data_IF_486116195888
#
_entry.id   IF_486116195888
#
_cell.length_a   1.000
_cell.length_b   1.000
_cell.length_c   1.000
_cell.angle_alpha   90.00
_cell.angle_beta   90.00
_cell.angle_gamma   90.00
#
_symmetry.space_group_name_H-M   'P 1'
#
loop_
_entity.id
_entity.type
_entity.pdbx_description
1 polymer ?
#
# COMPACT_ATOMS: atom_id res chain seq x y z
N UNK A 1 -15.56 17.94 10.35
CA UNK A 1 -14.78 16.82 10.14
C UNK A 1 -15.37 15.74 10.31
N UNK A 2 -15.20 14.72 9.09
CA UNK A 2 -16.33 13.28 9.11
C UNK A 2 -14.65 12.28 9.67
N UNK A 3 -15.85 11.96 10.38
CA UNK A 3 -15.11 10.58 11.54
C UNK A 3 -15.83 9.16 11.44
N UNK A 4 -14.88 8.24 10.73
CA UNK A 4 -15.57 6.60 10.71
C UNK A 4 -14.34 5.71 11.73
N UNK A 5 -14.60 5.08 12.66
CA UNK A 5 -14.35 4.60 13.30
C UNK A 5 -14.88 3.21 12.50
N UNK A 6 -14.14 2.02 12.39
CA UNK A 6 -14.68 0.33 11.99
C UNK A 6 -14.08 -0.24 13.08
N UNK A 7 -15.03 -0.76 13.44
CA UNK A 7 -14.34 -2.21 14.46
C UNK A 7 -14.96 -3.86 13.35
N UNK A 8 -13.98 -4.39 13.36
CA UNK A 8 -15.15 -6.26 13.10
C UNK A 8 -13.82 -7.29 13.43
N UNK A 9 -14.56 -8.04 14.64
CA UNK A 9 -13.54 -8.55 15.07
C UNK A 9 -13.67 -9.79 14.41
N UNK A 10 -14.45 -10.08 13.85
CA UNK A 10 -14.73 -11.73 12.68
C UNK A 10 -15.44 -11.48 11.82
N UNK A 11 -15.38 -12.40 10.71
CA UNK A 11 -16.42 -12.23 9.37
C UNK A 11 -16.07 -13.17 8.34
N UNK A 12 -16.97 -13.70 7.35
CA UNK A 12 -16.63 -14.19 6.28
C UNK A 12 -17.43 -13.48 5.25
N UNK A 13 -16.69 -13.17 3.81
CA UNK A 13 -18.14 -12.87 2.81
C UNK A 13 -18.15 -11.42 3.33
N UNK A 14 -17.72 -10.84 4.33
CA UNK A 14 -18.25 -9.41 4.77
C UNK A 14 -17.87 -8.65 3.34
N UNK A 15 -18.67 -7.39 2.72
CA UNK A 15 -18.78 -6.04 2.18
C UNK A 15 -18.88 -5.05 3.18
N UNK A 16 -17.42 -3.76 2.85
CA UNK A 16 -17.64 -3.03 3.20
C UNK A 16 -17.19 -1.93 2.74
N UNK A 17 -17.76 -0.87 2.59
CA UNK A 17 -18.08 0.26 0.91
C UNK A 17 -18.10 1.68 2.03
N UNK A 18 -17.44 2.15 2.14
CA UNK A 18 -17.31 3.86 2.55
C UNK A 18 -16.82 4.84 1.72
N UNK A 19 -17.57 5.80 1.56
CA UNK A 19 -17.54 7.19 0.39
C UNK A 19 -17.38 8.32 1.54
N UNK A 20 -16.35 8.75 1.28
CA UNK A 20 -16.82 10.49 1.99
C UNK A 20 -16.07 11.65 1.44
N UNK A 21 -16.98 12.40 1.58
CA UNK A 21 -16.69 13.42 0.51
C UNK A 21 -16.78 15.18 1.57
N UNK A 22 -15.61 15.77 1.00
CA UNK A 22 -15.50 17.13 2.39
C UNK A 22 -14.09 17.45 2.59
N UNK A 23 -13.41 17.59 3.40
CA UNK A 23 -12.10 18.53 3.87
C UNK A 23 -11.73 17.79 5.19
N UNK A 24 -11.44 17.43 5.32
CA UNK A 24 -10.16 16.54 7.03
C UNK A 24 -10.96 15.62 7.01
N UNK A 25 -10.91 14.51 6.19
CA UNK A 25 -11.98 13.63 6.41
C UNK A 25 -10.78 12.34 7.33
N UNK A 26 -11.16 11.30 8.36
CA UNK A 26 -10.63 10.79 9.14
C UNK A 26 -11.24 9.59 8.88
N UNK A 27 -10.86 8.40 8.65
CA UNK A 27 -11.07 6.92 9.18
C UNK A 27 -10.07 6.47 9.96
N UNK A 28 -10.35 5.54 11.22
CA UNK A 28 -9.46 5.21 11.76
C UNK A 28 -8.74 6.50 12.57
N UNK A 29 -8.25 6.33 14.09
CA UNK A 29 -7.43 7.36 14.66
C UNK A 29 -6.11 6.85 15.07
N UNK A 30 -4.92 6.74 15.16
CA UNK A 30 -3.69 6.25 15.53
C UNK A 30 -3.30 6.34 17.07
N UNK A 31 -3.94 7.27 16.88
CA UNK A 31 -3.63 8.29 18.71
C UNK A 31 -4.33 7.62 19.95
N UNK A 32 -5.67 7.38 19.50
CA UNK A 32 -5.95 6.38 20.76
C UNK A 32 -6.25 4.65 21.20
N UNK A 33 -6.31 4.21 21.53
CA UNK A 33 -6.67 3.00 21.80
C UNK A 33 -7.89 2.45 21.68
N UNK A 34 -8.30 1.77 20.19
CA UNK A 34 -9.66 1.34 19.75
C UNK A 34 -9.73 2.50 18.81
N UNK A 35 -8.89 3.03 18.25
CA UNK A 35 -9.99 3.65 17.13
C UNK A 35 -9.25 3.71 15.73
N UNK A 36 -8.47 2.57 15.19
CA UNK A 36 -8.33 1.94 14.16
C UNK A 36 -9.47 1.79 13.82
N UNK A 37 -8.99 1.52 12.26
CA UNK A 37 -10.13 0.87 11.39
C UNK A 37 -9.63 -0.61 11.82
N UNK A 38 -9.75 -1.61 12.19
CA UNK A 38 -10.04 -2.93 12.45
C UNK A 38 -10.63 -4.21 12.25
N UNK A 39 -10.32 -4.64 10.70
CA UNK A 39 -11.42 -5.41 9.91
C UNK A 39 -10.61 -7.02 10.13
N UNK A 40 -10.87 -7.76 10.53
CA UNK A 40 -11.07 -9.03 10.47
C UNK A 40 -11.34 -10.11 10.23
N UNK A 41 -11.56 -11.11 9.44
CA UNK A 41 -11.76 -12.41 8.57
C UNK A 41 -11.89 -12.45 7.15
N UNK A 42 -12.41 -13.60 6.49
CA UNK A 42 -12.05 -14.04 5.04
C UNK A 42 -12.88 -13.48 3.96
N UNK A 43 -11.92 -13.45 3.05
CA UNK A 43 -13.45 -12.85 1.40
C UNK A 43 -14.11 -12.02 1.60
N UNK A 44 -13.58 -11.15 1.99
CA UNK A 44 -13.97 -9.81 2.26
C UNK A 44 -13.67 -8.97 1.33
N UNK A 45 -14.34 -7.93 0.86
CA UNK A 45 -14.24 -6.73 0.33
C UNK A 45 -14.67 -5.14 1.03
N UNK A 46 -13.30 -4.89 0.81
CA UNK A 46 -13.45 -3.15 1.14
C UNK A 46 -13.47 -2.11 0.23
N UNK A 47 -14.02 -1.46 -0.38
CA UNK A 47 -13.65 -0.17 -0.96
C UNK A 47 -13.70 0.92 0.42
N UNK A 48 -12.78 1.77 0.19
CA UNK A 48 -12.89 3.32 0.82
C UNK A 48 -12.31 4.50 -0.60
N UNK A 49 -13.37 5.34 -0.64
CA UNK A 49 -12.95 6.45 -1.33
C UNK A 49 -13.22 7.48 -0.36
N UNK A 50 -12.30 8.22 -0.21
CA UNK A 50 -11.86 9.64 0.45
C UNK A 50 -11.98 10.86 -0.72
N UNK A 51 -12.64 11.62 -0.74
CA UNK A 51 -12.51 12.91 -1.37
C UNK A 51 -11.72 13.97 -0.55
N UNK A 52 -10.93 14.76 -0.79
CA UNK A 52 -11.10 15.94 0.36
C UNK A 52 -9.78 16.23 0.27
N UNK A 53 -9.23 17.03 1.14
CA UNK A 53 -7.96 17.77 1.67
C UNK A 53 -8.17 17.08 3.22
N UNK A 54 -6.18 16.73 3.06
CA UNK A 54 -5.88 16.56 4.40
C UNK A 54 -6.37 15.00 5.03
N UNK A 55 -6.95 14.16 3.89
CA UNK A 55 -8.00 12.76 4.68
C UNK A 55 -6.85 12.22 5.14
N UNK A 56 -7.07 11.59 6.30
CA UNK A 56 -6.14 10.69 6.97
C UNK A 56 -6.42 9.50 7.16
N UNK A 57 -6.32 8.31 6.78
CA UNK A 57 -6.22 6.60 6.92
C UNK A 57 -5.43 6.23 7.48
N UNK A 58 -6.46 5.50 9.02
CA UNK A 58 -5.13 4.53 9.40
C UNK A 58 -6.11 3.28 9.55
N UNK A 59 -5.51 2.01 9.41
CA UNK A 59 -6.09 0.57 8.96
C UNK A 59 -5.03 -0.27 9.64
N UNK A 60 -5.66 -1.38 10.30
CA UNK A 60 -5.27 -2.71 10.26
C UNK A 60 -5.81 -3.95 9.66
N UNK A 61 -5.97 -4.59 8.70
CA UNK A 61 -6.77 -4.91 7.76
C UNK A 61 -5.94 -6.58 7.76
N UNK A 62 -7.56 -7.23 8.70
CA UNK A 62 -6.64 -8.87 8.50
C UNK A 62 -7.79 -10.06 7.72
N UNK A 63 -7.27 -10.70 7.13
CA UNK A 63 -7.54 -12.35 6.40
C UNK A 63 -7.61 -12.87 5.37
N UNK A 64 -8.10 -13.73 4.59
CA UNK A 64 -7.70 -14.41 3.37
C UNK A 64 -8.84 -14.28 2.34
N UNK A 65 -8.33 -14.17 1.13
CA UNK A 65 -9.23 -14.47 -0.34
C UNK A 65 -10.00 -13.00 -0.01
N UNK A 66 -9.04 -12.01 0.36
CA UNK A 66 -9.99 -10.72 0.42
C UNK A 66 -9.48 -9.53 -0.59
N UNK A 67 -10.43 -8.70 -0.70
CA UNK A 67 -9.80 -7.19 -1.66
C UNK A 67 -10.69 -5.72 -1.02
N UNK A 68 -8.87 -5.43 -0.85
CA UNK A 68 -9.44 -4.22 -0.34
C UNK A 68 -8.61 -2.88 -2.03
N UNK A 69 -9.64 -2.35 -1.79
CA UNK A 69 -9.57 -0.85 -2.94
C UNK A 69 -9.58 0.29 -2.06
N UNK A 70 -8.52 0.94 -2.28
CA UNK A 70 -8.93 2.44 -1.62
C UNK A 70 -8.45 3.64 -2.46
N UNK A 71 -8.96 4.72 -2.73
CA UNK A 71 -9.45 5.63 -3.66
C UNK A 71 -9.27 6.66 -2.79
N UNK A 72 -8.08 7.46 -2.72
CA UNK A 72 -8.00 8.92 -2.20
C UNK A 72 -7.71 10.19 -3.27
N UNK A 73 -8.45 11.09 -3.49
CA UNK A 73 -7.92 12.49 -3.98
C UNK A 73 -8.23 13.51 -3.13
N UNK A 74 -7.47 14.46 -2.96
CA UNK A 74 -6.99 15.44 -2.36
C UNK A 74 -5.23 15.63 -2.20
N UNK A 75 -5.06 16.60 -1.74
CA UNK A 75 -3.61 16.89 -1.05
C UNK A 75 -3.43 16.89 -0.20
N UNK A 76 -1.56 16.70 0.52
CA UNK A 76 -1.26 15.76 1.95
C UNK A 76 -2.03 15.25 2.66
N UNK A 77 -2.52 14.01 1.69
CA UNK A 77 -3.37 12.95 2.69
C UNK A 77 -2.03 12.18 3.25
N UNK A 78 -2.53 11.31 4.68
CA UNK A 78 -1.62 10.93 5.43
C UNK A 78 -2.08 9.23 5.56
N UNK A 79 -1.69 8.20 4.90
CA UNK A 79 -2.17 7.02 5.23
C UNK A 79 -1.41 6.29 5.95
N UNK A 80 -2.07 5.43 6.77
CA UNK A 80 -0.63 4.25 7.65
C UNK A 80 -1.30 2.96 7.51
N UNK A 81 -1.14 2.06 6.35
CA UNK A 81 -1.93 0.80 6.37
C UNK A 81 -1.22 -0.46 7.14
N UNK A 82 -1.50 -1.14 7.63
CA UNK A 82 -1.34 -2.55 8.11
C UNK A 82 -1.74 -3.24 7.83
N UNK A 83 -1.23 -4.56 6.99
CA UNK A 83 -1.90 -5.74 6.36
C UNK A 83 -1.55 -6.74 6.44
N UNK A 84 -2.08 -7.39 7.37
CA UNK A 84 -1.97 -9.04 7.29
C UNK A 84 -2.80 -10.20 6.58
N UNK A 85 -2.72 -10.25 5.64
CA UNK A 85 -3.79 -10.96 4.64
C UNK A 85 -3.13 -11.71 3.54
N UNK A 86 -3.67 -13.06 3.24
CA UNK A 86 -3.04 -13.86 2.21
C UNK A 86 -3.90 -14.21 1.44
N UNK A 87 -3.22 -14.40 0.30
CA UNK A 87 -4.12 -14.60 -1.14
C UNK A 87 -5.18 -13.58 -1.42
N UNK A 88 -4.79 -12.18 -1.21
CA UNK A 88 -5.59 -10.95 -0.83
C UNK A 88 -4.99 -9.82 -1.99
N UNK A 89 -6.16 -9.17 -2.87
CA UNK A 89 -5.67 -8.17 -3.38
C UNK A 89 -5.59 -6.93 -3.17
N UNK A 90 -4.27 -5.95 -3.21
CA UNK A 90 -4.68 -4.78 -2.47
C UNK A 90 -4.43 -3.39 -4.11
N UNK A 91 -5.52 -2.90 -3.88
CA UNK A 91 -5.19 -1.48 -5.04
C UNK A 91 -5.51 -0.21 -4.31
N UNK A 92 -4.55 0.55 -4.94
CA UNK A 92 -4.46 1.66 -3.98
C UNK A 92 -4.06 2.90 -4.80
N UNK A 93 -4.88 3.38 -5.30
CA UNK A 93 -5.06 5.18 -5.79
C UNK A 93 -5.10 6.00 -5.08
N UNK A 94 -3.74 6.99 -5.41
CA UNK A 94 -3.90 8.08 -5.25
C UNK A 94 -3.86 9.63 -6.16
N UNK A 95 -4.73 10.04 -6.01
CA UNK A 95 -4.68 11.35 -6.89
C UNK A 95 -4.01 12.73 -5.96
N UNK A 96 -2.60 13.25 -6.15
CA UNK A 96 -2.84 14.90 -5.28
C UNK A 96 -1.38 14.90 -5.03
N UNK A 97 -1.13 16.01 -4.47
CA UNK A 97 0.10 16.22 -4.07
C UNK A 97 0.23 16.39 -2.88
N UNK A 98 1.98 16.13 -2.35
CA UNK A 98 2.24 15.83 -0.73
C UNK A 98 1.39 14.54 0.01
N UNK A 99 1.41 13.67 -0.98
CA UNK A 99 0.62 12.72 -0.12
C UNK A 99 1.52 11.95 0.53
N UNK A 100 1.15 11.05 1.77
CA UNK A 100 1.96 10.22 2.63
C UNK A 100 1.33 8.83 2.78
N UNK A 101 1.95 7.47 2.41
CA UNK A 101 1.72 6.64 2.32
C UNK A 101 2.42 5.18 3.24
N UNK A 102 2.33 5.39 4.43
CA UNK A 102 3.03 4.09 4.77
C UNK A 102 2.62 2.54 4.93
N UNK A 103 2.92 1.73 4.22
CA UNK A 103 2.12 0.30 3.79
C UNK A 103 3.44 -1.22 4.45
N UNK A 104 2.57 -1.56 5.62
CA UNK A 104 3.28 -2.56 6.27
C UNK A 104 2.40 -3.84 6.38
N UNK A 105 3.07 -4.68 5.14
CA UNK A 105 2.17 -5.80 4.82
C UNK A 105 3.46 -7.17 5.67
N UNK A 106 2.80 -8.12 5.92
CA UNK A 106 2.98 -8.92 6.76
C UNK A 106 3.72 -9.11 8.20
N UNK A 107 3.95 -7.86 8.32
CA UNK A 107 5.25 -7.91 9.53
C UNK A 107 4.69 -8.31 10.99
N UNK A 108 3.93 -9.24 11.35
CA UNK A 108 3.98 -10.19 12.47
C UNK A 108 3.74 -11.54 11.74
N UNK A 109 3.12 -12.19 10.82
CA UNK A 109 3.06 -13.28 9.87
C UNK A 109 3.44 -13.87 8.91
N UNK A 110 4.03 -12.92 8.44
CA UNK A 110 4.07 -13.05 6.62
C UNK A 110 2.78 -12.66 6.24
N UNK A 111 2.66 -12.42 4.66
CA UNK A 111 1.84 -12.73 3.91
C UNK A 111 2.29 -13.86 2.57
N UNK A 112 1.71 -13.97 2.14
CA UNK A 112 1.56 -15.54 0.98
C UNK A 112 0.66 -14.98 -0.12
N UNK A 113 0.71 -14.99 -1.11
CA UNK A 113 0.42 -14.31 -2.17
C UNK A 113 -0.47 -13.23 -2.32
N UNK A 114 0.13 -12.15 -2.30
CA UNK A 114 -0.31 -10.48 -1.96
C UNK A 114 -0.50 -10.43 -3.80
N UNK A 115 -1.21 -9.63 -4.67
CA UNK A 115 -1.03 -8.61 -5.41
C UNK A 115 -1.29 -7.23 -5.31
N UNK A 116 -0.48 -6.81 -5.39
CA UNK A 116 -0.49 -5.14 -4.37
C UNK A 116 -0.22 -3.87 -5.57
N UNK A 117 -1.27 -3.34 -6.65
CA UNK A 117 -1.16 -2.56 -7.54
C UNK A 117 -1.41 -1.18 -6.80
N UNK A 118 -0.73 -0.53 -7.61
CA UNK A 118 -0.71 1.13 -7.03
C UNK A 118 -0.46 2.31 -7.69
N UNK A 119 -1.91 3.30 -8.45
CA UNK A 119 -1.48 4.35 -9.19
C UNK A 119 -1.33 5.17 -8.27
N UNK A 120 -0.38 6.22 -8.67
CA UNK A 120 0.17 7.33 -7.74
C UNK A 120 -0.01 8.97 -8.73
N UNK A 121 -0.86 9.45 -8.85
CA UNK A 121 -0.69 10.81 -9.59
C UNK A 121 -0.89 11.91 -8.82
N UNK A 122 0.64 13.03 -8.98
CA UNK A 122 0.32 14.11 -8.54
C UNK A 122 2.46 14.23 -7.90
N UNK A 123 2.79 15.28 -7.76
CA UNK A 123 4.12 15.60 -6.85
C UNK A 123 4.43 15.57 -5.29
N UNK A 124 6.06 15.52 -5.27
CA UNK A 124 6.36 15.23 -3.66
C UNK A 124 5.60 14.72 -2.99
N UNK A 125 4.98 13.39 -3.56
CA UNK A 125 4.19 11.96 -2.68
C UNK A 125 5.67 11.42 -2.10
N UNK A 126 5.44 10.78 -0.83
CA UNK A 126 6.38 10.28 -0.14
C UNK A 126 5.63 8.53 0.33
N UNK A 127 6.07 7.80 -0.43
CA UNK A 127 5.69 6.17 0.10
C UNK A 127 6.80 5.12 0.49
N UNK A 128 6.22 4.78 1.23
CA UNK A 128 7.03 4.03 2.40
C UNK A 128 6.55 2.16 2.87
N UNK A 129 7.22 1.23 1.71
CA UNK A 129 5.93 0.49 1.12
C UNK A 129 7.37 -0.84 1.45
N UNK A 130 6.62 -1.26 3.06
CA UNK A 130 7.62 -2.85 3.83
C UNK A 130 6.37 -3.70 3.99
N UNK A 131 7.21 -5.37 2.78
CA UNK A 131 6.17 -6.61 2.53
C UNK A 131 6.91 -7.76 2.91
N UNK A 132 6.46 -8.14 4.19
CA UNK A 132 7.24 -9.28 4.40
C UNK A 132 6.33 -10.30 4.10
N UNK A 133 6.58 -11.15 3.20
CA UNK A 133 5.59 -12.41 2.31
C UNK A 133 6.42 -13.28 1.42
N UNK A 134 5.78 -14.36 1.16
CA UNK A 134 6.02 -15.14 -0.36
C UNK A 134 4.95 -14.74 -1.13
N UNK A 135 5.81 -15.30 -2.30
CA UNK A 135 4.57 -14.83 -3.85
C UNK A 135 4.42 -13.69 -3.63
N UNK A 136 4.52 -12.50 -3.43
CA UNK A 136 4.29 -11.26 -3.70
C UNK A 136 4.70 -10.40 -4.83
N UNK A 137 3.76 -9.83 -5.31
CA UNK A 137 3.41 -8.95 -6.73
C UNK A 137 3.14 -7.86 -6.86
N UNK A 138 4.37 -7.14 -6.73
CA UNK A 138 3.89 -5.69 -6.58
C UNK A 138 4.05 -4.70 -7.89
N UNK A 139 2.71 -3.75 -8.41
CA UNK A 139 3.02 -3.26 -9.63
C UNK A 139 2.55 -1.63 -9.55
N UNK A 140 3.70 -0.65 -9.68
CA UNK A 140 3.21 0.19 -8.97
C UNK A 140 3.39 1.27 -10.36
N UNK A 141 2.66 2.57 -10.53
CA UNK A 141 2.42 3.23 -11.42
C UNK A 141 2.49 4.61 -10.97
N UNK A 142 3.53 5.79 -10.58
CA UNK A 142 3.97 6.92 -10.90
C UNK A 142 4.02 7.69 -11.74
N UNK A 143 3.72 8.60 -11.80
CA UNK A 143 2.78 9.74 -12.57
C UNK A 143 3.02 11.41 -11.82
N UNK A 144 4.58 11.82 -12.11
CA UNK A 144 4.63 13.16 -11.06
C UNK A 144 6.23 13.50 -10.41
N UNK A 145 6.75 14.54 -10.42
CA UNK A 145 7.55 15.09 -10.10
C UNK A 145 8.12 15.25 -8.90
N UNK A 146 9.41 14.79 -8.22
CA UNK A 146 10.24 14.87 -6.80
C UNK A 146 9.12 14.33 -5.68
N UNK A 147 8.91 12.74 -6.19
CA UNK A 147 8.26 11.80 -5.24
C UNK A 147 9.68 11.01 -4.96
N UNK A 148 9.41 10.85 -3.90
CA UNK A 148 10.57 9.74 -2.45
C UNK A 148 9.59 8.33 -2.19
N UNK A 149 10.09 7.51 -3.07
CA UNK A 149 9.56 5.99 -3.27
C UNK A 149 10.28 5.21 -2.53
N UNK A 150 10.14 4.39 -1.46
CA UNK A 150 10.92 3.40 -0.70
C UNK A 150 10.29 2.12 -1.13
N UNK A 151 10.27 0.73 -1.16
CA UNK A 151 10.12 -0.52 -1.38
C UNK A 151 10.94 -1.61 -0.66
N UNK A 152 10.40 -1.98 0.45
CA UNK A 152 11.27 -3.36 1.08
C UNK A 152 10.61 -4.83 1.04
N UNK A 153 10.87 -5.33 -0.29
CA UNK A 153 10.27 -6.31 -0.27
C UNK A 153 11.16 -7.46 0.00
N UNK A 154 10.91 -8.41 1.51
CA UNK A 154 11.28 -10.00 1.94
C UNK A 154 10.93 -11.04 2.38
N UNK A 155 11.58 -12.05 1.68
CA UNK A 155 10.89 -13.14 2.23
C UNK A 155 10.48 -13.55 3.59
N UNK A 156 9.53 -14.19 3.96
CA UNK A 156 9.07 -14.91 4.87
C UNK A 156 9.80 -15.85 5.01
N UNK A 157 9.74 -16.92 4.52
CA UNK A 157 10.07 -18.19 4.63
C UNK A 157 11.00 -18.53 3.68
N UNK A 158 11.98 -19.24 4.27
CA UNK A 158 13.55 -19.36 3.49
C UNK A 158 13.28 -20.76 2.61
N UNK A 159 13.91 -20.48 1.53
CA UNK A 159 13.36 -21.64 0.72
C UNK A 159 12.18 -22.23 -0.42
N UNK A 160 11.96 -21.15 -0.75
CA UNK A 160 10.56 -20.82 -1.29
C UNK A 160 10.76 -20.87 -2.60
N UNK A 161 9.56 -21.40 -3.98
CA UNK A 161 10.31 -21.48 -4.56
C UNK A 161 10.11 -20.55 -5.89
N UNK A 162 9.13 -19.61 -5.33
CA UNK A 162 8.54 -18.77 -5.84
C UNK A 162 8.92 -17.46 -5.97
N UNK A 163 9.22 -16.59 -6.78
CA UNK A 163 10.08 -15.11 -6.84
C UNK A 163 9.08 -14.24 -6.69
N UNK A 164 9.92 -12.99 -5.71
CA UNK A 164 8.62 -11.75 -5.75
C UNK A 164 8.93 -11.11 -7.26
N UNK A 165 7.88 -10.35 -7.14
CA UNK A 165 8.14 -9.50 -8.37
C UNK A 165 7.19 -7.87 -7.75
N UNK A 166 9.02 -6.82 -8.33
CA UNK A 166 8.47 -5.77 -8.49
C UNK A 166 8.00 -5.26 -9.68
N UNK A 167 7.41 -4.12 -10.45
CA UNK A 167 7.22 -3.78 -11.65
C UNK A 167 6.95 -2.35 -11.41
N UNK A 168 7.81 -0.90 -11.67
CA UNK A 168 7.59 0.00 -11.62
C UNK A 168 7.79 0.90 -12.30
N UNK A 169 6.89 1.53 -13.15
CA UNK A 169 6.84 2.46 -13.78
C UNK A 169 6.84 4.05 -13.33
N UNK A 170 7.85 4.94 -13.51
CA UNK A 170 7.51 6.11 -13.10
C UNK A 170 8.20 7.40 -14.30
N UNK A 171 6.80 8.13 -13.93
CA UNK A 171 7.27 9.55 -15.32
C UNK A 171 6.92 10.47 -14.33
N UNK A 172 8.06 11.25 -14.40
CA UNK A 172 8.51 12.61 -14.16
C UNK A 172 10.00 13.15 -13.64
N UNK A 173 9.87 14.05 -13.48
CA UNK A 173 11.84 14.12 -12.98
C UNK A 173 12.06 14.75 -11.80
N UNK A 174 12.92 14.03 -11.16
CA UNK A 174 13.81 14.48 -10.00
C UNK A 174 13.22 13.71 -8.42
N UNK A 175 12.80 12.35 -9.10
CA UNK A 175 12.20 11.30 -8.31
C UNK A 175 13.50 10.86 -7.33
N UNK A 176 12.70 10.26 -6.21
CA UNK A 176 14.07 9.31 -5.69
C UNK A 176 13.08 7.88 -5.26
N UNK A 177 14.34 6.69 -6.02
CA UNK A 177 13.46 5.95 -5.81
C UNK A 177 14.32 4.70 -4.99
N UNK A 178 13.98 4.12 -3.99
CA UNK A 178 14.30 2.54 -3.49
C UNK A 178 14.25 1.49 -3.78
N UNK A 179 14.63 0.65 -3.93
CA UNK A 179 14.10 -0.75 -3.76
C UNK A 179 14.90 -1.67 -3.37
N UNK A 180 14.75 -2.15 -2.85
CA UNK A 180 15.16 -3.43 -2.15
C UNK A 180 14.73 -4.59 -1.92
N UNK A 181 14.54 -5.58 -2.43
CA UNK A 181 14.21 -6.97 -2.84
C UNK A 181 14.93 -8.30 -2.02
N UNK A 182 14.78 -8.42 -1.31
CA UNK A 182 15.74 -9.85 -0.53
C UNK A 182 14.91 -11.30 -0.30
N UNK A 183 15.21 -12.26 -1.32
CA UNK A 183 14.98 -13.47 -1.40
C UNK A 183 15.77 -14.49 -1.06
N UNK A 184 15.48 -15.74 -0.30
CA UNK A 184 16.31 -16.43 -0.38
C UNK A 184 16.24 -17.56 -1.35
N UNK A 185 15.15 -17.39 -1.84
CA UNK A 185 14.54 -18.27 -3.45
C UNK A 185 14.79 -17.47 -5.04
N UNK A 186 14.30 -19.04 -5.50
CA UNK A 186 14.88 -18.49 -7.20
C UNK A 186 14.66 -17.58 -8.13
N UNK A 187 13.96 -16.75 -8.00
CA UNK A 187 13.43 -16.22 -9.12
C UNK A 187 12.76 -14.40 -8.69
N UNK A 188 13.45 -14.25 -8.15
CA UNK A 188 13.34 -12.35 -7.74
C UNK A 188 13.34 -11.36 -8.91
N UNK A 189 12.47 -10.68 -9.49
CA UNK A 189 12.22 -9.80 -10.16
C UNK A 189 11.89 -8.78 -10.20
N UNK A 190 12.86 -7.89 -11.00
CA UNK A 190 12.47 -6.23 -10.75
C UNK A 190 12.60 -5.55 -12.18
N UNK A 191 11.53 -5.58 -12.40
CA UNK A 191 11.18 -4.16 -13.68
C UNK A 191 11.36 -3.00 -13.33
N UNK A 192 11.88 -2.33 -13.81
CA UNK A 192 11.79 -0.79 -13.05
C UNK A 192 11.72 0.49 -14.93
N UNK A 193 10.58 0.80 -15.32
CA UNK A 193 10.87 1.94 -16.14
C UNK A 193 11.02 3.07 -15.63
N UNK A 194 11.61 4.08 -16.01
CA UNK A 194 12.18 5.61 -15.49
C UNK A 194 12.21 6.39 -16.59
N UNK A 195 10.55 7.20 -16.95
CA UNK A 195 10.66 8.24 -17.87
C UNK A 195 10.86 9.53 -17.28
N UNK A 196 11.85 10.15 -17.29
CA UNK A 196 12.06 11.39 -16.29
C UNK A 196 13.48 12.10 -16.72
N UNK A 197 14.27 13.12 -15.63
CA UNK A 197 15.25 13.35 -15.62
C UNK A 197 15.55 13.74 -13.92
N UNK A 198 17.18 14.05 -14.22
CA UNK A 198 17.25 14.42 -12.50
C UNK A 198 17.27 13.61 -11.65
N UNK A 199 16.81 12.23 -11.11
CA UNK A 199 16.36 11.39 -10.28
C UNK A 199 17.77 10.59 -9.74
N UNK A 200 17.00 9.88 -8.61
CA UNK A 200 17.90 9.55 -7.90
C UNK A 200 17.17 7.53 -8.04
N UNK A 201 18.23 7.01 -8.02
CA UNK A 201 17.47 5.27 -7.78
C UNK A 201 19.00 4.55 -7.09
N UNK A 202 18.20 3.67 -6.42
CA UNK A 202 19.28 2.70 -5.73
C UNK A 202 18.33 1.49 -6.09
N UNK A 203 18.80 0.37 -6.32
CA UNK A 203 18.30 -1.04 -6.56
C UNK A 203 19.45 -2.00 -5.81
N UNK A 204 18.90 -2.52 -5.11
CA UNK A 204 19.24 -3.94 -4.86
C UNK A 204 18.80 -5.16 -4.67
N UNK A 205 19.20 -5.99 -4.79
CA UNK A 205 18.46 -7.62 -5.20
C UNK A 205 19.35 -8.63 -4.63
N UNK A 206 18.92 -9.48 -3.53
CA UNK A 206 19.72 -10.29 -3.29
C UNK A 206 19.42 -11.74 -3.29
#
# INVERSE_FOLDING_TARGET
ANEIYIKQVSGTSTSVTITQSGTGNTIGDSTAVNTTMDIDGSSQTIIIDQNGSNNALTGYLKGADSNYTIDLTGSSNTQEINLNATSSIFDFDVTGSSNELIFNAGAITGIDNLDFDALIVGDSNTFDIDILGDDVVDDLDIDGDSNDITIDQAAFTAGITNGHMITLDVTGDSNTITLDQQATAAQNIIELEINGSSGTWSVTQQ
#
